data_IF_665295829552
#
_entry.id   IF_665295829552
#
_cell.length_a   1.000
_cell.length_b   1.000
_cell.length_c   1.000
_cell.angle_alpha   90.00
_cell.angle_beta   90.00
_cell.angle_gamma   90.00
#
_symmetry.space_group_name_H-M   'P 1'
#
loop_
_entity.id
_entity.type
_entity.pdbx_description
1 polymer ?
#
# COMPACT_ATOMS: atom_id res chain seq x y z
N UNK A 1 -13.54 -5.44 19.27
CA UNK A 1 -12.44 -5.88 19.61
C UNK A 1 -12.85 -6.72 18.17
N UNK A 2 -11.36 -6.49 17.01
CA UNK A 2 -11.93 -7.40 15.75
C UNK A 2 -11.85 -9.16 16.79
N UNK A 3 -12.34 -10.10 16.50
CA UNK A 3 -12.15 -11.25 16.92
C UNK A 3 -10.79 -11.94 16.42
N UNK A 4 -10.65 -13.06 16.78
CA UNK A 4 -9.12 -13.58 16.54
C UNK A 4 -9.15 -13.76 15.43
N UNK A 5 -10.27 -14.41 13.94
CA UNK A 5 -10.78 -14.60 12.83
C UNK A 5 -9.83 -13.11 12.20
N UNK A 6 -10.68 -12.10 12.76
CA UNK A 6 -10.58 -11.10 11.96
C UNK A 6 -9.28 -10.14 12.19
N UNK A 7 -8.58 -10.51 13.36
CA UNK A 7 -7.20 -9.93 13.54
C UNK A 7 -5.90 -10.58 12.92
N UNK A 8 -6.46 -12.08 12.16
CA UNK A 8 -5.67 -12.99 11.14
C UNK A 8 -6.04 -12.32 9.72
N UNK A 9 -6.84 -12.27 9.66
CA UNK A 9 -7.51 -12.01 8.33
C UNK A 9 -6.99 -9.90 8.10
N UNK A 10 -6.74 -9.20 8.82
CA UNK A 10 -6.08 -8.19 9.24
C UNK A 10 -4.76 -7.91 8.69
N UNK A 11 -3.87 -9.21 9.55
CA UNK A 11 -2.09 -9.19 9.49
C UNK A 11 -2.38 -9.89 7.47
N UNK A 12 -3.02 -10.77 7.33
CA UNK A 12 -2.84 -11.20 6.02
C UNK A 12 -2.93 -10.13 4.58
N UNK A 13 -4.38 -9.42 5.25
CA UNK A 13 -3.99 -8.27 3.82
C UNK A 13 -3.51 -7.35 4.16
N UNK A 14 -3.19 -6.85 5.28
CA UNK A 14 -2.18 -5.82 5.45
C UNK A 14 -0.64 -6.20 4.92
N UNK A 15 -0.14 -7.64 5.64
CA UNK A 15 1.38 -8.02 4.83
C UNK A 15 1.13 -8.12 3.16
N UNK A 16 0.13 -8.59 2.69
CA UNK A 16 -0.33 -8.55 0.83
C UNK A 16 -0.01 -7.16 0.67
N UNK A 17 -0.80 -6.47 1.24
CA UNK A 17 -0.65 -4.89 0.76
C UNK A 17 0.38 -4.18 0.74
N UNK A 18 1.48 -4.46 1.70
CA UNK A 18 2.49 -4.44 1.68
C UNK A 18 3.85 -4.25 0.71
N UNK A 19 3.48 -6.24 0.50
CA UNK A 19 4.20 -6.52 -0.79
C UNK A 19 4.20 -6.06 -2.25
N UNK A 20 2.52 -5.74 -2.12
CA UNK A 20 1.91 -5.51 -3.27
C UNK A 20 2.83 -4.27 -3.39
N UNK A 21 2.14 -3.47 -3.12
CA UNK A 21 2.29 -1.49 -2.94
C UNK A 21 3.67 -1.30 -3.34
N UNK A 22 4.27 -2.25 -2.71
CA UNK A 22 6.27 -2.24 -2.52
C UNK A 22 6.30 -2.40 -3.91
N UNK A 23 5.98 -3.90 -4.26
CA UNK A 23 6.46 -4.21 -5.82
C UNK A 23 5.92 -3.17 -6.38
N UNK A 24 4.55 -2.67 -6.66
CA UNK A 24 4.54 -1.48 -8.02
C UNK A 24 4.97 -0.08 -7.07
N UNK A 25 5.64 0.16 -6.23
CA UNK A 25 6.54 1.49 -6.01
C UNK A 25 7.70 1.39 -6.71
N UNK A 26 8.33 0.21 -6.77
CA UNK A 26 10.04 -0.29 -7.56
C UNK A 26 9.23 -0.34 -9.06
N UNK A 27 8.18 -0.85 -9.25
CA UNK A 27 8.24 -1.24 -11.00
C UNK A 27 7.57 0.52 -11.14
N UNK A 28 7.52 1.62 -10.58
CA UNK A 28 7.11 2.76 -11.17
C UNK A 28 8.09 3.54 -11.00
N UNK A 29 8.97 3.42 -10.05
CA UNK A 29 10.66 3.93 -9.97
C UNK A 29 11.48 3.52 -10.61
N UNK A 30 11.59 2.39 -11.43
CA UNK A 30 12.09 1.71 -12.34
C UNK A 30 11.84 2.02 -14.27
N UNK A 31 10.86 2.94 -14.11
CA UNK A 31 10.31 3.38 -15.69
C UNK A 31 9.55 1.84 -16.07
N UNK A 32 9.43 0.91 -15.74
CA UNK A 32 8.72 -0.33 -16.18
C UNK A 32 7.92 -0.10 -17.38
N UNK A 33 7.97 -0.47 -18.44
CA UNK A 33 6.85 0.30 -19.63
C UNK A 33 5.30 -0.52 -19.68
N UNK A 34 5.47 -1.55 -18.78
CA UNK A 34 4.03 -1.95 -18.86
C UNK A 34 3.03 -0.83 -17.55
N UNK A 35 4.03 -0.12 -16.62
CA UNK A 35 2.98 1.02 -15.98
C UNK A 35 3.00 2.38 -16.41
N UNK A 36 3.30 2.81 -17.63
CA UNK A 36 2.97 3.63 -18.41
C UNK A 36 1.93 3.75 -18.83
N UNK A 37 0.87 2.76 -18.99
CA UNK A 37 -0.39 3.18 -19.12
C UNK A 37 -1.31 3.50 -18.16
N UNK A 38 -1.06 3.93 -16.83
CA UNK A 38 -1.48 4.56 -15.76
C UNK A 38 -1.72 6.30 -15.87
N UNK A 39 -0.44 6.43 -16.54
CA UNK A 39 0.30 8.03 -16.76
C UNK A 39 -0.15 8.44 -18.11
N UNK A 40 -1.31 9.06 -18.68
CA UNK A 40 -1.67 9.42 -19.41
C UNK A 40 -1.37 11.06 -19.60
N UNK A 41 -1.17 11.57 -20.11
CA UNK A 41 -0.36 12.99 -20.34
C UNK A 41 -1.72 14.07 -21.14
N UNK A 42 -2.81 13.16 -20.55
CA UNK A 42 -4.03 13.79 -20.62
C UNK A 42 -4.17 15.27 -20.11
N UNK A 43 -4.21 16.66 -20.32
CA UNK A 43 -5.09 17.26 -19.38
C UNK A 43 -6.69 17.53 -19.48
N UNK A 44 -6.78 17.24 -18.49
CA UNK A 44 -8.15 17.53 -18.94
C UNK A 44 -8.57 18.68 -18.77
N UNK A 45 -9.12 19.22 -20.00
CA UNK A 45 -9.68 20.87 -20.15
C UNK A 45 -8.77 21.88 -19.65
N UNK A 46 -7.25 21.74 -20.89
CA UNK A 46 -7.09 22.88 -20.91
C UNK A 46 -5.75 23.19 -20.37
N UNK A 47 -5.76 22.69 -19.44
CA UNK A 47 -4.20 23.00 -18.80
C UNK A 47 -3.21 22.00 -19.13
N UNK A 48 -2.05 22.74 -19.30
CA UNK A 48 -0.74 22.25 -19.87
C UNK A 48 -0.11 20.44 -19.17
N UNK A 49 -0.29 19.69 -20.33
CA UNK A 49 -0.08 18.42 -19.86
C UNK A 49 1.17 18.43 -18.56
N UNK A 50 1.12 18.18 -17.45
CA UNK A 50 1.57 17.54 -16.00
C UNK A 50 2.62 16.70 -16.93
N UNK A 51 4.59 16.62 -16.76
CA UNK A 51 5.18 15.76 -16.96
C UNK A 51 4.73 14.61 -16.40
N UNK A 52 5.22 13.82 -17.53
CA UNK A 52 5.07 12.37 -16.75
C UNK A 52 6.04 11.58 -15.63
N UNK A 53 7.06 12.53 -15.67
CA UNK A 53 7.89 12.53 -14.70
C UNK A 53 7.03 12.89 -13.27
N UNK A 54 6.39 13.68 -13.05
CA UNK A 54 5.82 14.28 -12.44
C UNK A 54 4.66 13.42 -11.53
N UNK A 55 3.83 13.06 -12.53
CA UNK A 55 3.19 11.89 -12.31
C UNK A 55 3.47 10.79 -11.31
N UNK A 56 4.20 10.07 -12.06
CA UNK A 56 5.28 8.97 -11.75
C UNK A 56 5.78 9.13 -9.78
N UNK A 57 6.43 10.52 -9.57
CA UNK A 57 6.99 10.47 -8.43
C UNK A 57 5.37 10.81 -7.79
N UNK A 58 4.47 11.54 -7.89
CA UNK A 58 3.49 11.75 -7.04
C UNK A 58 2.80 10.09 -6.85
N UNK A 59 2.69 9.51 -7.82
CA UNK A 59 2.25 8.14 -7.23
C UNK A 59 3.19 7.08 -6.89
N UNK A 60 3.99 7.18 -6.73
CA UNK A 60 5.31 6.25 -5.83
C UNK A 60 5.19 7.09 -4.96
N UNK A 61 5.42 8.59 -4.81
CA UNK A 61 4.95 8.89 -2.98
C UNK A 61 3.86 8.46 -2.08
N UNK A 62 2.65 8.26 -3.11
CA UNK A 62 1.29 7.74 -2.68
C UNK A 62 1.09 6.35 -2.30
N UNK A 63 2.24 5.82 -3.20
CA UNK A 63 2.07 3.82 -3.06
C UNK A 63 3.36 3.78 -1.23
N UNK A 64 4.70 4.55 -1.52
CA UNK A 64 4.86 4.63 0.21
C UNK A 64 3.72 5.02 1.30
N UNK A 65 3.41 6.00 0.92
CA UNK A 65 2.45 6.29 2.21
C UNK A 65 1.16 5.15 2.20
N UNK A 66 0.91 4.57 1.62
CA UNK A 66 -0.03 3.63 1.38
C UNK A 66 0.40 2.12 2.49
N UNK A 67 1.65 2.15 1.86
CA UNK A 67 2.48 0.88 2.47
C UNK A 67 2.82 1.15 3.83
N UNK A 68 3.38 2.34 4.42
CA UNK A 68 2.98 3.17 5.68
C UNK A 68 1.69 2.77 6.38
N UNK A 69 0.81 3.28 6.06
CA UNK A 69 -0.14 2.77 6.71
C UNK A 69 -0.95 1.25 6.60
N UNK A 70 -0.37 0.51 5.94
CA UNK A 70 -0.61 -0.91 5.78
C UNK A 70 0.58 -1.73 7.44
N UNK A 71 1.55 -1.08 7.22
CA UNK A 71 2.46 -1.34 7.84
C UNK A 71 2.11 -0.93 9.67
N UNK A 72 1.75 -0.09 9.32
CA UNK A 72 0.83 0.29 11.48
C UNK A 72 -0.65 -0.68 11.45
N UNK A 73 -1.13 -0.54 10.43
CA UNK A 73 -2.51 -2.14 10.35
C UNK A 73 -1.72 -3.32 10.88
N UNK A 74 -0.60 -3.49 10.09
CA UNK A 74 -0.12 -4.90 10.64
C UNK A 74 0.34 -4.99 12.03
N UNK A 75 0.99 -3.78 12.34
CA UNK A 75 1.52 -4.31 13.58
C UNK A 75 0.32 -4.29 14.86
N UNK A 76 -0.75 -3.10 14.49
CA UNK A 76 -2.14 -3.03 15.25
C UNK A 76 -2.19 -4.63 15.40
N UNK A 77 -2.92 -4.89 14.37
CA UNK A 77 -3.07 -6.65 13.99
C UNK A 77 -2.45 -7.51 14.85
N UNK A 78 -0.54 -7.91 14.77
CA UNK A 78 -0.01 -8.47 15.44
C UNK A 78 -0.14 -7.99 16.74
N UNK A 79 0.11 -6.92 17.67
CA UNK A 79 -0.15 -6.84 18.83
C UNK A 79 -1.89 -7.55 19.01
N UNK A 80 -2.55 -7.02 18.46
CA UNK A 80 -3.95 -8.09 18.54
C UNK A 80 -4.07 -9.25 18.96
N UNK A 81 -3.37 -9.73 17.57
CA UNK A 81 -3.15 -11.68 18.01
C UNK A 81 -2.31 -12.35 18.92
N UNK A 82 -1.35 -11.24 19.01
CA UNK A 82 -0.46 -11.97 20.29
C UNK A 82 -1.03 -11.56 21.78
N UNK A 83 -1.81 -10.48 21.67
CA UNK A 83 -2.83 -10.39 23.27
C UNK A 83 -3.83 -11.71 22.94
N UNK A 84 -4.60 -11.96 21.96
CA UNK A 84 -5.56 -12.85 22.00
C UNK A 84 -4.91 -14.30 22.27
N UNK A 85 -3.80 -14.37 21.97
CA UNK A 85 -3.21 -15.19 22.72
C UNK A 85 -2.17 -15.69 23.73
N UNK A 86 -1.96 -14.18 24.50
CA UNK A 86 -1.65 -15.00 25.95
C UNK A 86 -2.96 -14.87 26.76
N UNK A 87 -3.91 -14.08 26.51
CA UNK A 87 -5.23 -14.50 27.51
C UNK A 87 -6.03 -15.71 27.10
N UNK A 88 -5.54 -16.25 26.32
CA UNK A 88 -6.87 -17.63 25.46
C UNK A 88 -5.81 -18.62 25.98
N UNK A 89 -4.38 -18.68 26.69
CA UNK A 89 -3.54 -19.54 27.37
C UNK A 89 -3.94 -19.41 29.22
N UNK A 90 -4.39 -18.16 29.40
CA UNK A 90 -4.89 -18.36 31.31
C UNK A 90 -6.65 -18.49 31.34
#
# INVERSE_FOLDING_TARGET
>A
MCGPIGSVFGLAVSAFGIAFLSFLAILIRNDYPYVGEWFEPKGEGGEPPVPIAEQRAAAEHGLWVAVAIYAVLLIISSLSVCLHRVRGTL
#
